data_IF_220535046985
#
_entry.id   IF_220535046985
#
_cell.length_a   1.000
_cell.length_b   1.000
_cell.length_c   1.000
_cell.angle_alpha   90.00
_cell.angle_beta   90.00
_cell.angle_gamma   90.00
#
_symmetry.space_group_name_H-M   'P 1'
#
loop_
_entity.id
_entity.type
_entity.pdbx_description
1 polymer ?
#
# COMPACT_ATOMS: atom_id res chain seq x y z
N UNK A 1 15.87 27.56 -21.61
CA UNK A 1 15.18 27.64 -20.26
C UNK A 1 14.29 27.21 -20.27
N UNK A 2 12.83 27.48 -20.80
CA UNK A 2 11.64 26.71 -20.33
C UNK A 2 11.41 25.67 -20.65
N UNK A 3 11.82 24.89 -21.97
CA UNK A 3 11.72 23.74 -21.83
C UNK A 3 12.23 22.51 -21.17
N UNK A 4 12.96 22.63 -20.66
CA UNK A 4 13.77 22.02 -19.68
C UNK A 4 12.90 21.98 -17.75
N UNK A 5 12.01 23.04 -18.37
CA UNK A 5 11.41 23.16 -16.89
C UNK A 5 9.84 22.49 -16.73
N UNK A 6 9.62 22.61 -18.58
CA UNK A 6 8.31 21.82 -18.65
C UNK A 6 8.50 20.04 -18.62
N UNK A 7 9.59 19.94 -18.97
CA UNK A 7 10.23 18.15 -18.75
C UNK A 7 10.18 17.87 -17.38
N UNK A 8 11.01 18.93 -16.56
CA UNK A 8 10.71 18.76 -15.08
C UNK A 8 9.40 18.64 -13.95
N UNK A 9 8.61 19.35 -14.71
CA UNK A 9 7.19 19.22 -14.16
C UNK A 9 6.27 18.13 -14.54
N UNK A 10 6.42 17.63 -15.91
CA UNK A 10 5.95 16.62 -16.35
C UNK A 10 6.40 15.19 -15.79
N UNK A 11 8.05 15.19 -15.34
CA UNK A 11 8.22 13.73 -15.03
C UNK A 11 7.81 13.54 -13.27
N UNK A 12 7.67 15.26 -12.73
CA UNK A 12 7.74 15.08 -11.53
C UNK A 12 5.69 14.88 -11.19
N UNK A 13 4.92 15.44 -12.08
CA UNK A 13 3.55 14.42 -12.23
C UNK A 13 3.62 13.10 -12.56
N UNK A 14 4.57 12.59 -13.89
CA UNK A 14 4.24 11.06 -13.77
C UNK A 14 4.74 10.54 -12.80
N UNK A 15 5.67 10.92 -11.86
CA UNK A 15 5.91 10.41 -10.72
C UNK A 15 5.37 10.26 -9.69
N UNK A 16 4.57 11.14 -9.29
CA UNK A 16 3.31 11.27 -8.08
C UNK A 16 2.19 10.72 -8.28
N UNK A 17 1.97 10.38 -9.95
CA UNK A 17 1.03 9.39 -10.43
C UNK A 17 1.01 8.08 -10.26
N UNK A 18 2.30 7.55 -10.64
CA UNK A 18 2.99 6.30 -9.98
C UNK A 18 3.41 5.81 -8.53
N UNK A 19 3.87 6.88 -8.19
CA UNK A 19 3.49 6.48 -6.44
C UNK A 19 2.61 6.54 -6.12
N UNK A 20 0.92 7.66 -6.28
CA UNK A 20 -0.03 7.27 -5.85
C UNK A 20 -0.67 5.55 -6.32
N UNK A 21 -0.38 5.25 -7.28
CA UNK A 21 -0.90 3.67 -7.93
C UNK A 21 -0.05 2.51 -7.19
N UNK A 22 0.90 2.72 -7.25
CA UNK A 22 1.74 2.18 -6.40
C UNK A 22 1.33 2.21 -4.84
N UNK A 23 1.23 2.74 -4.17
CA UNK A 23 0.08 3.18 -3.23
C UNK A 23 -0.99 2.71 -3.01
N UNK A 24 -1.77 2.85 -3.88
CA UNK A 24 -3.21 2.44 -3.84
C UNK A 24 -2.99 0.42 -4.02
N UNK A 25 -1.81 0.16 -4.78
CA UNK A 25 -2.05 -1.70 -4.88
C UNK A 25 -1.46 -1.98 -3.47
N UNK A 26 -0.90 -1.48 -2.65
CA UNK A 26 -0.10 -1.66 -1.16
C UNK A 26 -1.42 -2.18 -0.02
N UNK A 27 -2.88 -1.70 -0.44
CA UNK A 27 -3.62 -2.36 0.23
C UNK A 27 -3.78 -4.20 0.32
N UNK A 28 -3.11 -4.77 1.01
CA UNK A 28 -3.36 -6.14 0.88
C UNK A 28 -4.16 -6.40 1.95
N UNK A 29 -5.43 -6.36 1.57
CA UNK A 29 -6.45 -6.71 2.41
C UNK A 29 -6.46 -8.16 2.85
N UNK A 30 -5.41 -8.47 3.98
CA UNK A 30 -5.43 -10.04 4.07
C UNK A 30 -7.03 -10.50 4.59
N UNK A 31 -7.53 -11.80 4.78
CA UNK A 31 -8.74 -12.37 5.00
C UNK A 31 -7.83 -13.15 6.23
N UNK A 32 -8.76 -13.24 7.33
CA UNK A 32 -8.90 -14.07 8.59
C UNK A 32 -9.47 -15.27 8.21
N UNK A 33 -9.10 -16.23 8.96
CA UNK A 33 -9.30 -17.79 8.43
C UNK A 33 -10.96 -18.12 9.13
N UNK A 34 -11.33 -19.02 8.05
CA UNK A 34 -12.84 -18.95 8.12
C UNK A 34 -13.18 -20.17 8.50
N UNK A 35 -12.73 -21.09 9.57
CA UNK A 35 -12.56 -22.14 10.00
C UNK A 35 -13.94 -22.56 10.85
N UNK A 36 -14.98 -21.15 11.43
CA UNK A 36 -16.23 -21.62 12.48
C UNK A 36 -15.40 -21.06 13.76
N UNK A 37 -14.21 -20.38 13.84
CA UNK A 37 -14.01 -19.68 15.05
C UNK A 37 -14.26 -18.23 14.99
N UNK A 38 -15.07 -17.02 15.50
CA UNK A 38 -14.55 -16.08 15.43
C UNK A 38 -13.31 -15.33 15.30
N UNK A 39 -12.88 -14.91 14.62
CA UNK A 39 -11.31 -14.31 14.46
C UNK A 39 -11.49 -12.62 14.19
N UNK A 40 -11.02 -11.80 15.11
CA UNK A 40 -10.98 -10.25 15.14
C UNK A 40 -9.44 -9.83 14.32
N UNK A 41 -9.78 -9.73 13.41
CA UNK A 41 -8.40 -8.75 12.44
C UNK A 41 -7.89 -7.32 13.10
N UNK A 42 -6.58 -7.25 13.27
CA UNK A 42 -6.28 -6.19 13.33
C UNK A 42 -4.37 -5.57 13.14
N UNK A 43 -3.86 -5.05 12.35
CA UNK A 43 -3.00 -5.10 11.55
C UNK A 43 -2.66 -6.18 10.37
N UNK A 44 -1.76 -6.43 10.27
CA UNK A 44 -1.70 -8.07 9.75
C UNK A 44 -2.06 -9.15 10.29
N UNK A 45 -2.57 -9.04 11.49
CA UNK A 45 -2.70 -10.05 12.28
C UNK A 45 -4.17 -10.41 12.87
N UNK A 46 -4.71 -11.97 13.01
CA UNK A 46 -5.93 -12.43 13.26
C UNK A 46 -5.99 -13.19 14.16
N UNK A 47 -6.61 -12.41 15.26
CA UNK A 47 -6.90 -13.04 16.81
C UNK A 47 -8.39 -13.97 17.10
N UNK A 48 -7.73 -14.84 18.01
CA UNK A 48 -9.07 -15.39 18.28
C UNK A 48 -9.30 -15.46 19.52
N UNK A 49 -10.00 -15.08 20.40
CA UNK A 49 -10.34 -14.73 21.60
C UNK A 49 -11.17 -15.88 22.81
N UNK A 50 -10.72 -16.98 23.13
CA UNK A 50 -11.36 -18.03 23.33
C UNK A 50 -12.31 -17.91 24.66
N UNK A 51 -13.57 -18.27 24.36
CA UNK A 51 -14.73 -18.40 25.28
C UNK A 51 -15.34 -19.25 25.47
N UNK A 52 -16.25 -19.78 26.76
CA UNK A 52 -16.54 -20.98 26.73
C UNK A 52 -18.10 -20.63 26.15
N UNK A 53 -19.08 -21.53 26.58
CA UNK A 53 -20.35 -21.48 25.88
C UNK A 53 -21.14 -20.51 26.82
N UNK A 54 -22.56 -20.54 25.76
CA UNK A 54 -22.96 -18.75 26.13
C UNK A 54 -22.04 -17.73 26.10
N UNK A 55 -21.03 -17.74 25.47
CA UNK A 55 -20.27 -16.43 25.16
C UNK A 55 -19.48 -16.06 26.86
N UNK A 56 -19.18 -16.82 27.73
CA UNK A 56 -19.23 -16.52 29.30
C UNK A 56 -17.40 -16.84 28.93
N UNK A 57 -16.49 -16.10 29.36
CA UNK A 57 -14.94 -16.66 29.78
C UNK A 57 -14.62 -18.08 30.47
N UNK A 58 -13.69 -18.48 29.86
CA UNK A 58 -13.47 -19.57 30.54
C UNK A 58 -12.04 -19.24 30.90
N UNK A 59 -11.33 -19.32 31.79
CA UNK A 59 -9.52 -19.40 32.34
C UNK A 59 -9.25 -20.76 32.09
N UNK A 60 -8.01 -21.41 31.49
CA UNK A 60 -7.40 -22.19 30.86
C UNK A 60 -5.88 -22.04 31.90
N UNK A 61 -5.15 -23.53 32.10
CA UNK A 61 -3.62 -23.29 32.52
C UNK A 61 -2.97 -23.07 30.81
N UNK A 62 -1.64 -22.92 31.62
CA UNK A 62 -0.71 -22.40 30.34
C UNK A 62 -0.36 -23.81 29.18
N UNK A 63 -0.47 -25.28 29.37
CA UNK A 63 -0.43 -26.30 28.97
C UNK A 63 -1.84 -26.72 28.03
N UNK A 64 -3.04 -26.13 28.59
CA UNK A 64 -4.28 -26.12 27.78
C UNK A 64 -4.33 -24.72 26.69
N UNK A 65 -4.10 -24.09 27.29
CA UNK A 65 -3.77 -22.75 25.98
C UNK A 65 -3.08 -23.31 25.09
N UNK A 66 -1.84 -23.72 25.17
CA UNK A 66 -0.94 -24.09 23.90
C UNK A 66 -1.85 -25.09 23.26
N UNK A 67 -2.32 -26.13 23.84
CA UNK A 67 -3.60 -27.26 23.45
C UNK A 67 -4.55 -26.26 22.55
N UNK A 68 -5.32 -25.40 23.01
CA UNK A 68 -6.34 -24.85 22.49
C UNK A 68 -5.87 -23.87 21.17
N UNK A 69 -4.52 -23.14 21.08
CA UNK A 69 -4.25 -22.77 19.74
C UNK A 69 -3.47 -23.57 18.91
N UNK A 70 -3.46 -25.11 19.05
CA UNK A 70 -2.53 -25.74 18.43
C UNK A 70 -3.35 -25.54 16.51
N UNK A 71 -1.94 -25.66 15.69
CA UNK A 71 -2.49 -25.23 14.70
C UNK A 71 -2.29 -23.43 13.99
N UNK A 72 -2.54 -22.74 15.07
CA UNK A 72 -2.18 -21.26 15.34
C UNK A 72 -0.98 -21.08 16.08
N UNK A 73 -0.98 -19.51 16.61
CA UNK A 73 -0.12 -19.37 17.79
C UNK A 73 -0.81 -19.22 18.69
N UNK A 74 -0.22 -19.12 20.31
CA UNK A 74 -0.38 -18.45 21.34
C UNK A 74 -0.12 -16.78 21.61
N UNK A 75 -0.43 -15.94 21.69
CA UNK A 75 -1.13 -14.64 21.78
C UNK A 75 0.58 -14.17 21.67
N UNK A 76 1.22 -13.61 20.89
CA UNK A 76 2.40 -12.96 20.83
C UNK A 76 2.16 -11.18 20.81
N UNK A 77 3.03 -10.32 21.43
CA UNK A 77 2.85 -9.18 21.39
C UNK A 77 4.30 -8.36 20.35
N UNK A 78 4.38 -8.14 19.35
CA UNK A 78 5.27 -7.48 18.61
C UNK A 78 5.18 -5.59 18.73
N UNK A 79 4.58 -5.32 18.85
CA UNK A 79 4.16 -3.62 19.33
C UNK A 79 3.26 -2.95 20.32
N UNK A 80 3.19 -2.09 20.65
CA UNK A 80 2.25 -1.08 21.97
C UNK A 80 0.80 -1.28 21.20
N UNK A 81 0.68 -0.68 20.24
CA UNK A 81 -0.62 -1.20 19.12
C UNK A 81 -1.32 -2.00 19.11
N UNK A 82 -0.40 -3.54 19.48
CA UNK A 82 -1.06 -4.70 19.47
C UNK A 82 -1.16 -4.84 20.69
N UNK A 83 -0.41 -4.76 21.88
CA UNK A 83 -0.74 -4.67 23.06
C UNK A 83 -2.14 -4.13 23.66
N UNK A 84 -2.32 -2.47 23.33
CA UNK A 84 -3.33 -1.78 23.54
C UNK A 84 -4.64 -2.29 22.79
N UNK A 85 -4.97 -2.94 21.71
CA UNK A 85 -5.77 -3.68 20.74
C UNK A 85 -5.93 -4.70 21.76
N UNK A 86 -4.87 -5.67 22.23
CA UNK A 86 -5.73 -6.87 23.30
C UNK A 86 -6.02 -6.55 24.53
N UNK A 87 -5.64 -5.89 25.70
CA UNK A 87 -6.04 -5.03 26.75
C UNK A 87 -7.27 -4.59 26.53
N UNK A 88 -7.71 -3.00 25.33
CA UNK A 88 -9.23 -2.94 25.84
C UNK A 88 -9.76 -3.92 25.17
N UNK A 89 -9.58 -4.93 24.17
CA UNK A 89 -11.15 -5.02 23.23
C UNK A 89 -10.96 -6.65 24.29
N UNK A 90 -10.16 -7.66 25.00
CA UNK A 90 -10.66 -8.26 26.00
C UNK A 90 -11.86 -8.33 26.82
N UNK A 91 -11.67 -6.93 27.36
CA UNK A 91 -12.76 -6.95 28.03
C UNK A 91 -14.54 -6.74 28.00
N UNK A 92 -14.09 -6.28 26.86
CA UNK A 92 -15.58 -6.33 25.29
C UNK A 92 -16.02 -7.32 24.87
N UNK A 93 -15.33 -8.25 24.84
CA UNK A 93 -15.46 -9.95 24.43
C UNK A 93 -16.10 -10.65 25.41
N UNK A 94 -15.31 -10.41 26.83
CA UNK A 94 -15.45 -11.24 27.88
C UNK A 94 -16.40 -10.83 28.99
N UNK A 95 -17.09 -9.50 28.74
CA UNK A 95 -17.76 -8.65 29.56
C UNK A 95 -17.01 -8.77 31.12
N UNK A 96 -15.86 -9.16 31.15
CA UNK A 96 -14.46 -9.47 32.29
C UNK A 96 -13.63 -9.23 32.37
N UNK A 97 -12.65 -8.83 33.53
CA UNK A 97 -11.56 -8.77 33.34
C UNK A 97 -10.87 -9.90 33.59
N UNK A 98 -9.79 -10.34 32.77
CA UNK A 98 -9.36 -11.94 32.92
C UNK A 98 -8.09 -11.85 32.50
N UNK A 99 -6.92 -11.77 32.79
CA UNK A 99 -5.25 -12.13 32.81
C UNK A 99 -5.29 -12.80 31.43
N UNK A 100 -4.40 -12.39 30.76
CA UNK A 100 -4.49 -13.33 29.19
C UNK A 100 -3.25 -13.62 28.93
N UNK A 101 -3.13 -15.56 28.84
CA UNK A 101 -1.59 -15.61 28.89
C UNK A 101 -1.24 -15.40 27.67
N UNK A 102 0.31 -14.88 27.89
CA UNK A 102 1.02 -14.56 27.04
C UNK A 102 1.87 -16.10 25.92
N UNK A 103 2.35 -16.53 24.94
CA UNK A 103 2.70 -17.58 24.34
C UNK A 103 4.23 -17.54 24.61
N UNK A 104 4.79 -16.52 25.95
CA UNK A 104 6.01 -16.15 26.42
C UNK A 104 6.44 -17.18 27.48
N UNK A 105 7.76 -17.73 27.53
CA UNK A 105 8.26 -18.50 28.38
C UNK A 105 9.43 -18.31 28.69
N UNK A 106 10.15 -19.01 29.84
CA UNK A 106 11.35 -18.62 30.06
C UNK A 106 12.36 -19.74 29.52
N UNK A 107 13.49 -19.35 28.46
CA UNK A 107 14.17 -20.75 28.14
C UNK A 107 15.39 -20.78 28.77
N UNK A 108 15.69 -21.93 29.66
CA UNK A 108 16.61 -22.07 30.42
C UNK A 108 18.15 -22.23 29.30
N UNK A 109 18.15 -22.76 28.28
CA UNK A 109 19.77 -23.15 27.74
C UNK A 109 20.31 -21.84 27.08
N UNK A 110 19.18 -20.32 27.03
CA UNK A 110 19.56 -19.09 26.59
C UNK A 110 19.14 -18.21 27.30
N UNK A 111 18.61 -18.52 28.59
CA UNK A 111 18.75 -17.52 29.65
C UNK A 111 17.82 -16.37 29.44
N UNK A 112 17.01 -16.46 28.79
CA UNK A 112 15.91 -15.29 28.34
C UNK A 112 14.87 -15.52 28.08
N UNK A 113 13.91 -14.77 28.20
CA UNK A 113 12.33 -14.98 27.60
C UNK A 113 12.35 -15.41 26.56
N UNK A 114 11.54 -15.97 26.10
CA UNK A 114 11.39 -16.34 24.06
C UNK A 114 9.65 -16.49 24.35
N UNK A 115 9.48 -16.03 22.69
CA UNK A 115 7.85 -16.70 22.02
C UNK A 115 8.03 -17.80 21.84
N UNK A 116 6.97 -19.05 21.90
CA UNK A 116 6.66 -20.23 21.42
C UNK A 116 6.81 -20.43 20.11
N UNK A 117 6.25 -19.33 19.28
CA UNK A 117 6.62 -18.97 18.19
C UNK A 117 8.15 -18.94 17.65
N UNK A 118 8.68 -18.17 16.48
CA UNK A 118 9.66 -18.11 15.58
C UNK A 118 9.92 -16.58 16.01
N UNK A 119 8.77 -15.84 16.22
CA UNK A 119 9.17 -14.44 16.39
C UNK A 119 10.03 -14.11 17.40
N UNK A 120 11.11 -12.95 17.21
CA UNK A 120 11.53 -12.72 18.25
C UNK A 120 10.82 -11.69 18.92
N UNK A 121 11.65 -11.90 20.60
CA UNK A 121 11.03 -10.28 21.30
C UNK A 121 11.53 -8.96 21.38
N UNK A 122 10.72 -8.59 20.08
CA UNK A 122 11.27 -6.91 19.81
C UNK A 122 10.46 -6.12 20.82
N UNK A 123 9.47 -6.15 21.17
CA UNK A 123 8.58 -5.60 22.36
C UNK A 123 8.29 -5.56 23.59
N UNK A 124 8.20 -5.19 24.67
CA UNK A 124 8.08 -5.86 26.05
C UNK A 124 7.27 -4.86 26.63
N UNK A 125 6.57 -4.67 27.45
CA UNK A 125 5.43 -3.82 28.48
C UNK A 125 5.51 -4.90 29.89
N UNK A 126 6.34 -4.80 30.27
CA UNK A 126 6.63 -5.61 31.99
C UNK A 126 5.99 -4.26 33.10
N UNK A 127 5.44 -4.69 33.92
CA UNK A 127 5.31 -4.41 35.04
C UNK A 127 6.34 -4.22 35.58
N UNK A 128 6.74 -3.09 36.63
CA UNK A 128 7.82 -3.09 37.09
C UNK A 128 8.84 -3.82 38.05
N UNK A 129 7.85 -4.71 39.01
CA UNK A 129 8.09 -5.61 39.91
C UNK A 129 8.51 -6.91 38.80
N UNK A 130 8.08 -7.12 37.64
CA UNK A 130 8.09 -8.62 36.98
C UNK A 130 9.08 -8.25 35.93
N UNK A 131 10.04 -7.51 35.92
CA UNK A 131 11.15 -7.37 34.77
C UNK A 131 12.05 -8.84 34.64
N UNK A 132 12.32 -9.23 33.68
CA UNK A 132 13.33 -10.48 33.75
C UNK A 132 14.15 -10.13 34.76
N UNK A 133 14.87 -11.49 35.34
CA UNK A 133 15.90 -11.01 36.56
C UNK A 133 16.52 -12.44 36.02
N UNK A 134 17.83 -12.23 37.00
CA UNK A 134 19.48 -13.20 36.73
C UNK A 134 18.71 -14.22 37.38
N UNK A 135 17.63 -14.60 37.98
CA UNK A 135 17.62 -15.97 39.27
C UNK A 135 15.51 -15.88 38.60
N UNK A 136 15.43 -16.43 37.45
CA UNK A 136 14.27 -16.67 37.39
C UNK A 136 14.05 -17.86 37.48
N UNK A 137 12.56 -18.55 38.21
CA UNK A 137 12.61 -19.92 37.95
C UNK A 137 12.34 -20.37 36.41
N UNK A 138 12.67 -21.67 36.54
CA UNK A 138 12.59 -22.40 35.25
C UNK A 138 11.44 -22.67 34.60
N UNK A 139 10.12 -22.20 35.43
CA UNK A 139 8.61 -22.59 35.11
C UNK A 139 8.38 -21.22 34.95
N UNK A 140 8.78 -20.27 34.64
CA UNK A 140 8.64 -18.96 34.38
C UNK A 140 7.31 -18.96 33.11
N UNK A 141 6.43 -18.77 32.84
CA UNK A 141 5.48 -18.02 31.71
C UNK A 141 5.21 -16.67 32.20
N UNK A 142 4.13 -15.94 31.35
CA UNK A 142 3.73 -14.58 30.94
C UNK A 142 2.59 -14.47 31.04
N UNK A 143 1.84 -13.68 31.76
CA UNK A 143 0.38 -12.84 31.34
C UNK A 143 0.56 -11.46 31.48
N UNK A 144 -0.80 -10.92 30.49
CA UNK A 144 -0.95 -9.75 30.41
C UNK A 144 -1.77 -9.99 31.46
N UNK A 145 -1.63 -8.83 32.21
CA UNK A 145 -2.54 -7.97 33.14
C UNK A 145 -3.64 -7.26 32.42
N UNK A 146 -5.38 -7.65 32.26
CA UNK A 146 -6.05 -6.86 31.71
C UNK A 146 -6.68 -5.63 32.07
N UNK A 147 -6.13 -4.54 33.48
CA UNK A 147 -6.56 -4.03 34.12
C UNK A 147 -5.32 -3.16 33.96
N UNK A 148 -4.22 -3.16 33.56
CA UNK A 148 -2.90 -2.37 33.22
C UNK A 148 -2.24 -2.16 31.98
N UNK A 149 -2.84 -3.21 31.48
CA UNK A 149 -1.88 -3.60 29.93
C UNK A 149 -0.73 -4.26 29.64
N UNK A 150 -0.18 -4.18 31.62
CA UNK A 150 1.47 -4.77 31.49
C UNK A 150 1.48 -6.40 31.40
N UNK A 151 2.96 -6.85 31.97
CA UNK A 151 2.89 -7.91 31.45
C UNK A 151 3.85 -8.40 33.29
N UNK A 152 3.37 -9.58 33.69
CA UNK A 152 3.58 -9.73 34.55
C UNK A 152 4.09 -11.64 34.44
N UNK A 153 5.54 -11.77 35.16
CA UNK A 153 5.65 -12.87 35.53
C UNK A 153 5.04 -14.21 36.06
N UNK A 154 4.39 -15.42 35.75
CA UNK A 154 3.76 -16.26 36.88
C UNK A 154 4.53 -17.67 36.61
N UNK A 155 3.79 -18.87 37.25
CA UNK A 155 4.43 -19.69 37.16
C UNK A 155 3.63 -20.71 35.96
N UNK A 156 4.04 -21.21 35.21
CA UNK A 156 3.55 -22.58 34.41
C UNK A 156 2.59 -23.80 34.76
N UNK A 157 3.19 -24.36 35.82
CA UNK A 157 3.12 -25.63 36.72
C UNK A 157 1.99 -25.18 37.32
N UNK A 158 1.95 -24.86 38.66
CA UNK A 158 0.81 -23.81 39.24
C UNK A 158 -0.26 -23.84 38.21
N UNK A 159 -1.91 -24.12 39.53
CA UNK A 159 -3.09 -24.35 38.99
C UNK A 159 -3.46 -22.73 38.50
N UNK A 160 -2.44 -21.71 37.64
CA UNK A 160 -3.28 -20.73 37.35
C UNK A 160 -3.57 -21.16 36.50
N UNK A 161 -4.59 -20.00 36.36
CA UNK A 161 -5.82 -19.96 34.80
C UNK A 161 -5.97 -18.55 34.41
N UNK A 162 -5.68 -18.68 32.93
CA UNK A 162 -5.96 -17.34 32.37
C UNK A 162 -6.63 -17.43 30.91
N UNK A 163 -6.81 -16.26 31.02
CA UNK A 163 -7.78 -16.13 29.43
C UNK A 163 -6.39 -16.81 28.04
N UNK A 164 -7.35 -16.95 27.27
CA UNK A 164 -6.52 -17.59 25.74
C UNK A 164 -7.11 -16.90 24.76
N UNK A 165 -5.57 -16.06 23.70
CA UNK A 165 -6.68 -15.60 23.11
C UNK A 165 -4.96 -16.35 22.06
N UNK A 166 -5.77 -16.80 20.62
CA UNK A 166 -4.69 -17.55 19.83
C UNK A 166 -4.84 -16.66 18.32
N UNK A 167 -3.51 -16.55 18.28
CA UNK A 167 -3.54 -15.62 16.53
C UNK A 167 -2.65 -16.33 15.42
N UNK A 168 -3.30 -15.58 14.40
CA UNK A 168 -2.15 -16.05 13.01
C UNK A 168 -2.34 -15.03 12.32
N UNK A 169 -1.77 -15.09 11.44
CA UNK A 169 -1.02 -13.79 10.58
C UNK A 169 -2.27 -14.03 9.09
N UNK A 170 -2.71 -12.59 8.69
CA UNK A 170 -3.73 -12.73 7.55
C UNK A 170 -2.99 -13.65 6.28
N UNK A 171 -3.89 -14.33 5.91
CA UNK A 171 -3.60 -14.64 4.55
C UNK A 171 -3.76 -14.14 3.62
N UNK A 172 -2.10 -13.21 2.78
CA UNK A 172 -2.61 -12.90 1.79
C UNK A 172 -3.58 -13.30 0.68
N UNK A 173 -4.75 -12.65 0.57
CA UNK A 173 -5.23 -12.52 -0.71
C UNK A 173 -4.53 -12.96 -1.85
N UNK A 174 -4.54 -13.75 -2.97
CA UNK A 174 -3.90 -13.73 -4.04
C UNK A 174 -5.21 -13.19 -4.31
N UNK A 175 -5.85 -12.16 -4.44
CA UNK A 175 -5.89 -10.86 -5.99
C UNK A 175 -6.09 -11.67 -6.65
N UNK A 176 -7.33 -12.54 -7.25
CA UNK A 176 -7.52 -12.95 -8.21
C UNK A 176 -7.98 -12.21 -9.16
N UNK A 177 -7.21 -11.46 -9.74
CA UNK A 177 -7.19 -10.16 -10.17
C UNK A 177 -7.88 -9.89 -11.58
N UNK A 178 -9.08 -10.00 -11.11
CA UNK A 178 -10.02 -9.65 -12.10
C UNK A 178 -10.10 -8.20 -12.64
N UNK A 179 -9.61 -7.91 -13.64
CA UNK A 179 -9.12 -6.73 -14.32
C UNK A 179 -10.54 -5.37 -13.95
N UNK A 180 -10.35 -4.87 -12.73
CA UNK A 180 -11.36 -3.81 -12.85
C UNK A 180 -11.95 -2.99 -14.11
N UNK A 181 -13.08 -3.31 -14.75
CA UNK A 181 -13.00 -2.25 -15.64
C UNK A 181 -12.98 -0.74 -15.47
N UNK A 182 -13.12 -0.75 -14.65
CA UNK A 182 -13.75 0.60 -13.80
C UNK A 182 -11.44 1.48 -13.49
N UNK A 183 -11.23 0.34 -13.50
CA UNK A 183 -9.40 0.96 -13.28
C UNK A 183 -9.01 0.94 -14.70
N UNK A 184 -9.26 -0.04 -15.49
CA UNK A 184 -8.77 -0.02 -17.26
C UNK A 184 -9.49 1.18 -17.70
N UNK A 185 -10.70 1.78 -17.05
CA UNK A 185 -11.52 2.75 -17.79
C UNK A 185 -10.76 4.25 -17.41
N UNK A 186 -10.78 4.14 -15.93
CA UNK A 186 -9.68 5.70 -15.57
C UNK A 186 -8.37 5.55 -15.68
N UNK A 187 -7.91 4.75 -16.21
CA UNK A 187 -6.24 4.73 -17.24
C UNK A 187 -6.25 5.39 -18.38
N UNK A 188 -7.46 5.06 -19.25
CA UNK A 188 -7.67 4.96 -20.45
C UNK A 188 -8.09 6.79 -20.69
N UNK A 189 -9.42 7.22 -19.26
CA UNK A 189 -9.67 8.45 -19.83
C UNK A 189 -8.69 9.23 -19.33
N UNK A 190 -8.08 9.22 -18.17
CA UNK A 190 -6.94 10.24 -17.78
C UNK A 190 -5.80 10.15 -19.19
N UNK A 191 -5.18 9.26 -19.86
CA UNK A 191 -4.32 9.27 -20.95
C UNK A 191 -5.06 9.93 -22.07
N UNK A 192 -6.35 9.84 -22.51
CA UNK A 192 -7.02 10.50 -23.29
C UNK A 192 -7.16 12.08 -23.00
N UNK A 193 -7.13 12.47 -21.66
CA UNK A 193 -7.56 13.61 -21.46
C UNK A 193 -6.10 14.35 -21.24
N UNK A 194 -5.14 13.99 -21.08
CA UNK A 194 -3.56 14.20 -21.13
C UNK A 194 -3.12 14.91 -22.65
N UNK A 195 -3.60 13.52 -23.33
CA UNK A 195 -3.98 13.86 -25.18
C UNK A 195 -4.53 14.76 -25.37
N UNK A 196 -5.59 15.34 -25.08
CA UNK A 196 -6.10 16.21 -25.48
C UNK A 196 -5.89 17.08 -24.75
N UNK A 197 -5.36 17.63 -23.45
CA UNK A 197 -4.97 18.94 -23.10
C UNK A 197 -3.46 19.18 -23.31
N UNK A 198 -2.84 18.15 -23.91
CA UNK A 198 -1.37 18.74 -24.81
C UNK A 198 -1.49 19.31 -26.30
N UNK A 199 -2.42 18.31 -27.15
CA UNK A 199 -2.55 18.84 -27.99
C UNK A 199 -3.63 20.56 -28.18
N UNK A 200 -4.59 20.65 -27.10
CA UNK A 200 -4.93 21.76 -27.08
C UNK A 200 -3.80 23.22 -26.50
N UNK A 201 -2.13 23.03 -26.27
CA UNK A 201 -1.55 23.61 -25.35
C UNK A 201 -0.41 23.91 -26.66
N UNK A 202 -0.44 22.52 -27.45
CA UNK A 202 0.50 22.83 -28.64
C UNK A 202 0.26 23.36 -29.90
N UNK A 203 -1.29 23.57 -30.27
CA UNK A 203 -2.51 24.64 -31.15
C UNK A 203 -2.24 26.13 -30.59
N UNK A 204 -2.68 26.41 -29.08
CA UNK A 204 -2.02 27.43 -28.74
C UNK A 204 -1.00 27.73 -28.89
N UNK A 205 0.36 27.07 -28.56
CA UNK A 205 1.44 27.57 -29.06
C UNK A 205 1.51 27.89 -30.31
N UNK A 206 1.39 26.97 -31.37
CA UNK A 206 1.49 27.08 -32.45
C UNK A 206 0.81 28.76 -33.09
N UNK A 207 -0.35 28.99 -32.60
CA UNK A 207 -1.14 30.54 -32.89
C UNK A 207 -0.49 31.10 -32.33
N UNK A 208 0.47 31.24 -31.22
CA UNK A 208 1.51 32.46 -30.84
C UNK A 208 2.74 32.70 -31.31
N UNK A 209 3.40 31.61 -32.30
CA UNK A 209 4.34 31.40 -32.84
C UNK A 209 4.24 31.50 -34.34
N UNK A 210 2.68 31.67 -34.80
CA UNK A 210 2.88 32.68 -36.21
C UNK A 210 2.75 34.02 -36.22
N UNK A 211 2.86 34.80 -34.68
CA UNK A 211 2.44 35.78 -34.97
C UNK A 211 4.30 36.45 -34.65
N UNK A 212 4.95 36.03 -34.81
CA UNK A 212 7.08 36.36 -35.12
C UNK A 212 7.36 35.52 -36.55
N UNK A 213 7.10 36.32 -37.31
CA UNK A 213 8.49 36.11 -38.51
C UNK A 213 7.78 36.95 -40.05
N UNK A 214 8.74 37.68 -39.82
CA UNK A 214 9.50 38.41 -41.09
C UNK A 214 8.54 39.08 -41.96
N UNK A 215 7.99 40.05 -42.12
CA UNK A 215 8.55 41.20 -43.72
C UNK A 215 9.57 41.96 -43.63
N UNK A 216 10.31 41.32 -44.44
CA UNK A 216 11.64 42.51 -45.21
C UNK A 216 11.02 42.95 -46.66
N UNK A 217 10.84 44.24 -46.42
CA UNK A 217 10.37 44.92 -47.84
C UNK A 217 11.34 44.76 -48.81
N UNK A 218 11.07 44.02 -50.18
CA UNK A 218 12.06 44.17 -51.43
C UNK A 218 11.64 45.28 -52.35
N UNK A 219 12.65 46.52 -52.25
CA UNK A 219 12.12 47.52 -52.57
C UNK A 219 12.10 47.19 -54.73
N UNK A 220 11.11 47.81 -55.37
CA UNK A 220 11.08 47.35 -56.73
C UNK A 220 11.25 48.64 -57.68
N UNK A 221 12.11 48.82 -58.06
CA UNK A 221 12.44 50.00 -59.25
C UNK A 221 11.94 49.61 -60.56
N UNK A 222 11.15 50.46 -61.21
CA UNK A 222 10.55 50.09 -63.02
C UNK A 222 11.45 51.24 -63.77
N UNK A 223 11.60 50.06 -64.87
CA UNK A 223 12.22 51.32 -65.91
C UNK A 223 11.66 50.88 -66.80
N UNK A 224 10.73 52.58 -67.29
CA UNK A 224 10.28 53.56 -68.36
C UNK A 224 9.82 52.68 -69.73
N UNK A 225 8.95 53.32 -70.36
CA UNK A 225 7.90 53.26 -70.62
C UNK A 225 8.71 53.53 -72.87
N UNK A 226 7.79 52.91 -73.44
CA UNK A 226 7.11 53.34 -74.99
C UNK A 226 6.14 52.89 -75.72
N UNK A 227 5.31 53.71 -75.23
CA UNK A 227 3.92 54.01 -76.90
C UNK A 227 3.89 53.24 -77.76
N UNK A 228 2.61 52.72 -77.85
CA UNK A 228 1.22 52.66 -79.10
C UNK A 228 1.73 52.19 -80.32
N UNK A 229 1.11 51.10 -80.84
CA UNK A 229 0.26 51.26 -82.30
C UNK A 229 -0.08 50.00 -82.85
N UNK A 230 -1.29 50.14 -83.45
CA UNK A 230 -1.65 49.02 -84.04
C UNK A 230 -1.33 48.18 -84.73
N UNK A 231 -1.08 46.73 -85.80
CA UNK A 231 -0.97 46.16 -86.94
C UNK A 231 -1.67 44.96 -86.39
N UNK A 232 -2.29 44.39 -87.52
CA UNK A 232 -2.50 43.08 -88.08
C UNK A 232 -1.61 42.15 -88.89
N UNK A 233 -1.77 40.94 -88.63
CA UNK A 233 -1.83 39.80 -90.14
C UNK A 233 -0.53 39.43 -90.50
N UNK A 234 -0.80 37.78 -90.11
CA UNK A 234 0.02 36.62 -91.71
C UNK A 234 1.02 36.57 -91.55
N UNK A 235 1.52 35.48 -91.53
CA UNK A 235 2.08 34.24 -92.18
C UNK A 235 3.45 34.02 -92.16
N UNK A 236 4.01 33.13 -91.69
CA UNK A 236 4.94 31.92 -92.71
C UNK A 236 5.15 30.91 -92.35
N UNK A 237 4.81 29.39 -92.23
CA UNK A 237 6.07 28.34 -91.74
C UNK A 237 6.25 27.19 -92.89
N UNK A 238 7.56 27.98 -93.16
CA UNK A 238 8.23 27.16 -94.31
C UNK A 238 8.28 25.64 -93.58
N UNK A 239 7.64 24.49 -94.34
CA UNK A 239 7.77 22.98 -94.28
C UNK A 239 8.20 22.63 -95.17
N UNK A 240 9.78 22.21 -95.45
CA UNK A 240 10.74 22.01 -96.27
C UNK A 240 10.66 20.72 -96.62
N UNK A 241 10.51 19.64 -97.51
CA UNK A 241 10.82 18.50 -97.89
C UNK A 241 11.63 17.28 -97.21
N UNK A 242 11.36 16.00 -97.60
CA UNK A 242 11.62 15.32 -98.07
C UNK A 242 10.65 14.36 -98.56
N UNK A 243 10.91 14.01 -99.71
CA UNK A 243 10.11 12.72 -100.64
C UNK A 243 11.37 11.68 -101.29
N UNK A 244 11.01 10.64 -100.93
CA UNK A 244 10.49 9.88 -102.14
C UNK A 244 9.06 8.54 -101.67
#
# INVERSE_FOLDING_TARGET
MESTEKHQRSLRFICGVLVLFLQLRLGLTGDCPADGRTWVPFGDGCYHFVHGAEDKIKSYTFDRAKTLCQGFELLTIQSAEENDFVFKYSPEVWKNNVNIWLGMYYDTNSDNMKWLGEKPVGFSNWEDSSSPSDLMPLDTCVALHTNTGKWENVSCLEQAENGVVCETDQKAVEVKQKPSALLSALVILSVVAIMGVSAVIWFLHQKRNLGTSIFTPFEYHPPFRVLDSDRSCLVEAEENDNVP
#
